data_IF_269162816286
#
_entry.id   IF_269162816286
#
_cell.length_a   1.000
_cell.length_b   1.000
_cell.length_c   1.000
_cell.angle_alpha   90.00
_cell.angle_beta   90.00
_cell.angle_gamma   90.00
#
_symmetry.space_group_name_H-M   'P 1'
#
loop_
_entity.id
_entity.type
_entity.pdbx_description
1 polymer ?
#
# COMPACT_ATOMS: atom_id res chain seq x y z
N UNK A 1 59.71 31.85 -19.51
CA UNK A 1 59.06 30.83 -18.77
C UNK A 1 58.08 30.24 -19.38
N UNK A 2 57.83 29.64 -20.00
CA UNK A 2 56.44 29.35 -20.86
C UNK A 2 55.16 28.61 -20.07
N UNK A 3 53.95 29.06 -19.49
CA UNK A 3 53.00 28.05 -18.73
C UNK A 3 52.14 27.49 -19.97
N UNK A 4 52.47 26.80 -19.63
CA UNK A 4 51.46 25.46 -20.21
C UNK A 4 50.12 25.31 -19.80
N UNK A 5 48.65 25.57 -20.89
CA UNK A 5 47.07 26.08 -20.30
C UNK A 5 47.18 24.08 -20.28
N UNK A 6 46.69 23.73 -19.25
CA UNK A 6 45.94 22.68 -19.31
C UNK A 6 44.65 22.79 -19.26
N UNK A 7 43.81 22.28 -20.00
CA UNK A 7 42.53 22.37 -20.74
C UNK A 7 42.24 21.00 -19.51
N UNK A 8 40.99 21.31 -19.29
CA UNK A 8 40.28 20.30 -18.25
C UNK A 8 39.42 19.76 -18.77
N UNK A 9 39.16 18.69 -19.93
CA UNK A 9 37.51 17.84 -20.47
C UNK A 9 37.16 17.40 -19.43
N UNK A 10 35.98 17.82 -19.06
CA UNK A 10 35.25 17.56 -18.40
C UNK A 10 33.98 16.49 -18.91
N UNK A 11 34.56 15.38 -18.77
CA UNK A 11 33.89 14.15 -19.02
C UNK A 11 32.31 14.31 -18.45
N UNK A 12 30.97 14.41 -18.70
CA UNK A 12 30.00 14.01 -17.94
C UNK A 12 29.62 12.57 -18.84
N UNK A 13 29.30 12.44 -17.12
CA UNK A 13 29.26 11.00 -17.00
C UNK A 13 27.80 10.72 -17.12
N UNK A 14 27.06 10.46 -18.05
CA UNK A 14 25.38 10.21 -18.07
C UNK A 14 25.25 8.60 -17.75
N UNK A 15 24.87 8.55 -16.56
CA UNK A 15 24.34 7.42 -15.36
C UNK A 15 23.18 7.35 -16.11
N UNK A 16 22.65 6.25 -16.73
CA UNK A 16 21.12 6.53 -16.74
C UNK A 16 20.62 5.73 -15.85
N UNK A 17 19.37 6.59 -15.18
CA UNK A 17 18.67 5.95 -14.51
C UNK A 17 17.90 4.25 -14.69
N UNK A 18 18.50 3.58 -13.91
CA UNK A 18 17.98 2.33 -13.95
C UNK A 18 16.44 2.26 -13.29
N UNK A 19 15.67 2.13 -14.08
CA UNK A 19 14.12 1.88 -13.40
C UNK A 19 13.16 0.49 -13.94
N UNK A 20 12.66 -0.30 -13.25
CA UNK A 20 11.95 -1.16 -13.83
C UNK A 20 10.63 -0.51 -15.05
N UNK A 21 10.66 -1.36 -15.85
CA UNK A 21 9.49 -0.50 -16.45
C UNK A 21 8.09 -1.83 -16.38
N UNK A 22 7.42 -1.76 -15.12
CA UNK A 22 6.29 -2.30 -15.05
C UNK A 22 5.12 -1.72 -15.62
N UNK A 23 4.87 -0.05 -16.38
CA UNK A 23 3.99 0.67 -16.77
C UNK A 23 3.09 1.66 -15.60
N UNK A 24 3.83 0.94 -13.78
CA UNK A 24 3.63 2.22 -13.07
C UNK A 24 4.50 3.04 -12.42
N UNK A 25 4.08 4.01 -11.41
CA UNK A 25 5.04 5.13 -11.30
C UNK A 25 5.61 6.30 -12.11
N UNK A 26 4.88 6.15 -13.35
CA UNK A 26 5.36 6.87 -13.89
C UNK A 26 5.29 8.52 -13.63
N UNK A 27 4.11 8.44 -12.87
CA UNK A 27 4.48 9.87 -11.74
C UNK A 27 4.84 9.64 -10.44
N UNK A 28 4.71 10.47 -9.61
CA UNK A 28 4.76 10.18 -8.24
C UNK A 28 2.93 9.65 -7.54
N UNK A 29 3.02 8.71 -6.73
CA UNK A 29 1.57 8.06 -6.65
C UNK A 29 1.04 9.25 -5.32
N UNK A 30 -0.02 9.42 -5.54
CA UNK A 30 -0.92 10.22 -5.05
C UNK A 30 -2.07 9.53 -4.28
N UNK A 31 -2.25 9.73 -2.91
CA UNK A 31 -3.17 9.38 -2.34
C UNK A 31 -3.25 9.43 -0.55
N UNK A 32 -4.50 8.64 0.10
CA UNK A 32 -4.66 8.64 1.44
C UNK A 32 -4.07 7.92 2.02
N UNK A 33 -3.55 7.52 3.69
CA UNK A 33 -3.39 6.19 4.40
C UNK A 33 -4.04 6.71 5.67
N UNK A 34 -4.11 6.02 6.26
CA UNK A 34 -5.11 5.58 7.07
C UNK A 34 -4.13 6.25 8.62
N UNK A 35 -2.84 5.82 8.42
CA UNK A 35 -1.67 6.10 9.85
C UNK A 35 -1.96 7.53 10.77
N UNK A 36 -1.86 8.61 9.78
CA UNK A 36 -1.23 9.49 10.74
C UNK A 36 -2.30 10.11 11.74
N UNK A 37 -3.77 10.05 11.05
CA UNK A 37 -5.18 10.11 11.96
C UNK A 37 -5.50 9.14 12.85
N UNK A 38 -5.63 7.66 12.13
CA UNK A 38 -6.45 6.94 13.00
C UNK A 38 -5.85 6.41 13.63
N UNK A 39 -4.26 5.81 13.11
CA UNK A 39 -3.64 4.96 13.92
C UNK A 39 -4.23 3.44 13.99
N UNK A 40 -4.34 2.33 15.28
CA UNK A 40 -4.95 1.64 14.84
C UNK A 40 -6.41 1.31 15.51
N UNK A 41 -6.70 2.72 15.03
CA UNK A 41 -8.74 2.83 15.46
C UNK A 41 -9.30 2.71 13.77
N UNK A 42 -8.85 2.02 13.26
CA UNK A 42 -9.55 1.61 11.82
C UNK A 42 -10.09 0.18 11.59
N UNK A 43 -11.07 0.19 10.43
CA UNK A 43 -11.85 -0.60 10.25
C UNK A 43 -12.82 -0.89 9.10
N UNK A 44 -13.01 -1.67 8.56
CA UNK A 44 -13.31 -1.54 6.92
C UNK A 44 -14.82 -0.64 7.36
N UNK A 45 -15.67 -0.14 7.81
CA UNK A 45 -16.84 0.70 7.92
C UNK A 45 -16.21 2.39 7.76
N UNK A 46 -15.07 2.61 7.94
CA UNK A 46 -14.02 3.79 8.45
C UNK A 46 -14.27 3.84 6.96
N UNK A 47 -12.85 2.72 6.68
CA UNK A 47 -12.37 3.18 5.06
C UNK A 47 -12.93 2.98 4.03
N UNK A 48 -14.18 2.29 3.94
CA UNK A 48 -15.34 2.74 3.30
C UNK A 48 -15.75 4.24 2.57
N UNK A 49 -16.49 4.76 3.83
CA UNK A 49 -16.20 6.46 4.64
C UNK A 49 -15.46 7.17 4.38
N UNK A 50 -14.11 6.63 3.93
CA UNK A 50 -13.26 7.58 3.74
C UNK A 50 -12.97 7.42 1.95
N UNK A 51 -13.36 6.60 1.32
CA UNK A 51 -13.66 6.10 0.02
C UNK A 51 -14.61 6.95 -0.40
N UNK A 52 -15.95 7.17 -0.44
CA UNK A 52 -16.83 8.01 -0.13
C UNK A 52 -16.75 9.31 -0.24
N UNK A 53 -15.56 9.85 0.90
CA UNK A 53 -15.15 11.04 0.96
C UNK A 53 -14.17 11.40 -0.03
N UNK A 54 -13.54 10.58 -0.68
CA UNK A 54 -12.38 10.75 -1.35
C UNK A 54 -12.88 11.23 -2.53
N UNK A 55 -14.32 10.58 -3.18
CA UNK A 55 -14.51 10.75 -4.15
C UNK A 55 -15.90 12.03 -4.29
N UNK A 56 -15.72 12.43 -3.31
CA UNK A 56 -16.81 13.84 -3.06
C UNK A 56 -16.87 14.39 -3.65
N UNK A 57 -17.52 14.92 -4.43
CA UNK A 57 -17.39 17.05 -5.31
C UNK A 57 -18.14 17.64 -4.61
N UNK A 58 -17.90 18.01 -2.99
CA UNK A 58 -18.61 18.98 -2.06
C UNK A 58 -18.09 20.73 -1.92
N UNK A 59 -16.60 20.42 -2.48
CA UNK A 59 -15.41 21.20 -2.32
C UNK A 59 -15.50 22.07 -3.63
N UNK A 60 -15.34 23.48 -3.92
CA UNK A 60 -15.40 23.77 -4.78
C UNK A 60 -14.11 24.33 -5.19
N UNK A 61 -13.41 23.98 -6.36
CA UNK A 61 -11.98 24.48 -6.31
C UNK A 61 -11.71 25.09 -7.98
N UNK A 62 -11.82 26.59 -8.01
CA UNK A 62 -11.78 27.80 -9.36
C UNK A 62 -13.23 27.48 -9.66
N UNK A 63 -14.16 27.64 -8.84
CA UNK A 63 -15.74 27.67 -9.34
C UNK A 63 -16.27 25.65 -9.85
N UNK A 64 -15.25 25.01 -9.42
CA UNK A 64 -16.19 23.59 -10.16
C UNK A 64 -15.51 22.81 -8.85
N UNK A 65 -17.01 21.73 -9.00
CA UNK A 65 -17.45 21.01 -7.69
C UNK A 65 -16.19 19.65 -8.12
N UNK A 66 -15.14 19.91 -7.27
CA UNK A 66 -13.80 18.88 -7.03
C UNK A 66 -13.61 18.29 -5.99
N UNK A 67 -13.51 16.40 -5.95
CA UNK A 67 -12.91 15.55 -5.45
C UNK A 67 -11.71 15.52 -5.53
N UNK A 68 -11.06 15.02 -4.36
CA UNK A 68 -9.53 14.83 -4.03
C UNK A 68 -9.31 13.70 -5.17
N UNK A 69 -9.93 12.43 -5.74
CA UNK A 69 -9.90 11.81 -6.68
C UNK A 69 -9.23 12.52 -8.26
N UNK A 70 -10.19 13.82 -8.49
CA UNK A 70 -10.33 14.27 -9.07
C UNK A 70 -8.95 15.47 -9.67
N UNK A 71 -8.21 15.86 -8.65
CA UNK A 71 -7.14 16.28 -8.43
C UNK A 71 -5.74 15.15 -8.27
N UNK A 72 -5.88 13.93 -8.59
CA UNK A 72 -5.44 12.74 -8.53
C UNK A 72 -5.03 11.90 -7.59
N UNK A 73 -5.60 11.76 -5.91
CA UNK A 73 -5.67 11.44 -4.89
C UNK A 73 -6.65 10.41 -5.04
N UNK A 74 -6.41 9.15 -5.84
CA UNK A 74 -7.51 8.11 -5.93
C UNK A 74 -7.05 6.97 -5.37
N UNK A 75 -5.98 7.02 -4.69
CA UNK A 75 -5.53 5.81 -4.00
C UNK A 75 -6.19 5.90 -2.36
N UNK A 76 -6.72 4.98 -1.48
CA UNK A 76 -6.72 4.88 -0.39
C UNK A 76 -6.22 3.41 0.52
N UNK A 77 -4.97 3.63 1.13
CA UNK A 77 -4.02 2.64 2.07
C UNK A 77 -5.14 2.58 3.12
N UNK A 78 -4.99 1.33 3.54
CA UNK A 78 -5.01 0.61 4.47
C UNK A 78 -3.32 0.51 5.29
N UNK A 79 -3.22 1.25 6.13
CA UNK A 79 -2.05 0.71 6.97
C UNK A 79 -2.31 -0.66 8.27
N UNK A 80 -1.31 -0.62 9.22
CA UNK A 80 -1.64 -1.31 10.06
C UNK A 80 -2.71 -1.13 11.02
N UNK A 81 -2.92 -2.71 11.78
CA UNK A 81 -4.10 -3.18 13.02
C UNK A 81 -5.13 -3.76 12.16
N UNK A 82 -5.12 -4.45 10.77
CA UNK A 82 -5.46 -5.46 10.51
C UNK A 82 -5.49 -6.60 10.55
N UNK A 83 -4.73 -6.89 11.22
CA UNK A 83 -3.87 -8.56 11.38
C UNK A 83 -4.80 -8.85 12.87
N UNK A 84 -4.98 -10.24 12.47
CA UNK A 84 -5.29 -10.75 14.06
C UNK A 84 -4.29 -11.62 14.63
N UNK A 85 -3.57 -10.43 15.24
CA UNK A 85 -2.72 -10.92 16.31
C UNK A 85 -2.47 -11.73 17.57
N UNK A 86 -1.40 -12.45 17.60
CA UNK A 86 -1.26 -13.46 18.61
C UNK A 86 -2.33 -14.65 17.74
N UNK A 87 -2.59 -14.91 16.80
CA UNK A 87 -3.22 -16.21 16.20
C UNK A 87 -2.56 -16.55 14.89
N UNK A 88 -1.43 -16.15 14.94
CA UNK A 88 0.10 -17.30 14.10
C UNK A 88 0.09 -18.70 14.48
N UNK A 89 0.09 -19.45 13.39
CA UNK A 89 0.77 -20.77 13.97
C UNK A 89 2.69 -21.46 14.03
N UNK A 90 3.29 -22.18 14.42
CA UNK A 90 4.10 -22.70 14.24
C UNK A 90 5.13 -21.26 14.69
N UNK A 91 4.20 -20.26 16.03
CA UNK A 91 5.18 -19.16 16.91
C UNK A 91 5.77 -18.05 15.57
N UNK A 92 4.44 -18.16 14.69
CA UNK A 92 4.27 -16.67 13.79
C UNK A 92 3.77 -16.15 14.44
N UNK A 93 2.99 -14.89 14.59
CA UNK A 93 2.43 -13.65 15.12
C UNK A 93 0.79 -13.60 14.43
N UNK A 94 1.03 -13.33 13.06
CA UNK A 94 -0.34 -13.40 12.46
C UNK A 94 -0.35 -13.88 10.93
N UNK A 95 0.48 -15.39 11.13
CA UNK A 95 0.42 -16.22 9.54
C UNK A 95 0.04 -17.29 10.23
N UNK A 96 -0.54 -18.25 9.30
CA UNK A 96 -0.61 -19.76 9.23
C UNK A 96 -0.27 -19.97 8.08
N UNK A 97 0.92 -21.23 8.17
CA UNK A 97 1.61 -21.78 7.34
C UNK A 97 0.64 -23.29 7.40
N UNK A 98 -0.30 -23.55 6.69
CA UNK A 98 -0.63 -24.96 6.32
C UNK A 98 0.16 -26.08 5.90
N UNK A 99 -0.08 -27.67 6.53
CA UNK A 99 0.14 -28.96 6.13
C UNK A 99 1.12 -28.79 4.85
N UNK A 100 0.29 -28.42 3.73
CA UNK A 100 0.58 -28.83 2.28
C UNK A 100 1.77 -27.95 1.67
N UNK A 101 2.06 -26.22 3.39
CA UNK A 101 3.05 -25.41 3.24
C UNK A 101 2.53 -24.33 3.00
N UNK A 102 1.64 -24.20 2.10
CA UNK A 102 0.95 -22.69 2.03
C UNK A 102 0.77 -22.31 3.06
N UNK A 103 1.09 -20.29 2.92
CA UNK A 103 0.66 -19.80 4.18
C UNK A 103 -0.36 -18.46 3.90
N UNK A 104 -1.17 -18.16 4.91
CA UNK A 104 -1.57 -16.83 4.86
C UNK A 104 -2.01 -15.91 5.65
N UNK A 105 -1.83 -14.68 5.91
CA UNK A 105 -1.73 -13.73 6.88
C UNK A 105 -3.40 -13.83 7.57
N UNK A 106 -3.57 -13.95 9.04
CA UNK A 106 -5.19 -13.87 9.60
C UNK A 106 -5.34 -12.65 9.94
N UNK A 107 -6.54 -12.75 9.15
CA UNK A 107 -7.19 -11.13 9.57
C UNK A 107 -7.89 -10.69 10.38
N UNK A 108 -7.98 -9.76 11.09
CA UNK A 108 -8.93 -9.11 12.31
C UNK A 108 -10.12 -9.22 11.66
N UNK A 109 -11.32 -10.63 11.26
CA UNK A 109 -12.80 -10.11 10.84
C UNK A 109 -13.62 -9.34 11.50
N UNK A 110 -13.15 -9.00 12.95
CA UNK A 110 -14.49 -8.41 13.92
C UNK A 110 -13.81 -7.05 13.51
N UNK A 111 -12.32 -6.35 12.64
CA UNK A 111 -12.77 -5.01 12.08
C UNK A 111 -12.92 -4.97 10.77
N UNK A 112 -12.85 -5.68 10.16
CA UNK A 112 -12.64 -6.24 8.76
C UNK A 112 -13.52 -7.58 8.29
N UNK A 113 -14.50 -7.31 8.20
CA UNK A 113 -15.47 -8.45 7.97
C UNK A 113 -15.46 -9.25 6.97
N UNK A 114 -15.20 -8.02 5.64
CA UNK A 114 -14.86 -8.37 4.38
C UNK A 114 -13.99 -7.74 3.51
N UNK A 115 -12.64 -7.64 3.55
CA UNK A 115 -11.66 -6.98 2.89
C UNK A 115 -12.13 -6.91 1.59
N UNK A 116 -12.44 -7.90 0.75
CA UNK A 116 -12.82 -8.01 -0.59
C UNK A 116 -14.08 -7.06 -1.01
N UNK A 117 -15.03 -7.13 -0.19
CA UNK A 117 -15.91 -6.05 -0.53
C UNK A 117 -15.18 -4.66 -0.48
N UNK A 118 -14.73 -4.15 0.66
CA UNK A 118 -13.76 -3.50 0.78
C UNK A 118 -13.12 -3.17 -0.17
N UNK A 119 -12.33 -3.42 -1.31
CA UNK A 119 -11.55 -3.28 -2.38
C UNK A 119 -12.47 -3.52 -3.33
N UNK A 120 -13.12 -3.70 -3.61
CA UNK A 120 -14.78 -3.92 -4.43
C UNK A 120 -15.63 -2.40 -4.40
N UNK A 121 -15.81 -2.14 -3.36
CA UNK A 121 -16.29 -0.48 -3.38
C UNK A 121 -15.38 0.52 -4.06
N UNK A 122 -14.05 0.22 -3.41
CA UNK A 122 -13.05 1.31 -4.07
C UNK A 122 -13.05 1.20 -5.19
N UNK A 123 -12.71 -0.16 -5.74
CA UNK A 123 -12.85 -0.39 -7.48
C UNK A 123 -14.28 0.27 -7.98
N UNK A 124 -15.13 0.47 -7.02
CA UNK A 124 -16.73 0.72 -8.06
C UNK A 124 -16.76 1.89 -8.15
N UNK A 125 -15.83 3.06 -6.99
CA UNK A 125 -15.44 4.44 -7.18
C UNK A 125 -14.53 4.79 -8.19
N UNK A 126 -13.72 3.94 -8.69
CA UNK A 126 -12.93 4.33 -9.60
C UNK A 126 -11.88 4.65 -8.78
N UNK A 127 -11.50 4.05 -7.59
CA UNK A 127 -9.98 4.39 -6.55
C UNK A 127 -9.68 2.63 -6.74
N UNK A 128 -7.85 3.46 -6.54
CA UNK A 128 -7.18 1.95 -6.19
C UNK A 128 -7.29 1.86 -4.43
N UNK A 129 -6.79 0.15 -3.68
CA UNK A 129 -6.97 0.32 -2.54
C UNK A 129 -5.25 -0.25 -2.04
N UNK A 130 -4.66 0.59 -1.45
CA UNK A 130 -3.04 -0.67 -1.13
C UNK A 130 -3.14 -0.95 0.35
N UNK A 131 -2.32 -1.76 0.53
CA UNK A 131 -2.03 -2.98 1.81
C UNK A 131 -0.88 -2.77 2.37
N UNK A 132 -0.90 -2.30 3.83
CA UNK A 132 0.44 -2.52 4.47
C UNK A 132 0.98 -4.11 4.75
N UNK A 133 1.98 -4.49 4.39
CA UNK A 133 2.17 -5.58 4.73
C UNK A 133 3.26 -6.00 6.15
N UNK A 134 4.02 -4.69 6.04
CA UNK A 134 5.40 -4.48 6.84
C UNK A 134 5.01 -4.46 8.33
N UNK A 135 3.68 -4.96 8.93
CA UNK A 135 3.42 -4.20 10.14
C UNK A 135 3.91 -4.53 11.49
N UNK A 136 4.11 -3.33 12.04
CA UNK A 136 4.92 -2.81 13.19
C UNK A 136 4.23 -3.36 14.48
N UNK A 137 3.36 -3.15 14.57
CA UNK A 137 2.04 -3.34 15.71
C UNK A 137 2.02 -4.61 16.13
N UNK A 138 2.17 -5.56 14.95
CA UNK A 138 2.37 -6.77 14.85
C UNK A 138 3.16 -7.59 14.12
N UNK A 139 4.06 -7.53 14.32
CA UNK A 139 5.28 -7.69 13.35
C UNK A 139 5.70 -9.47 13.49
N UNK A 140 5.92 -10.03 12.37
CA UNK A 140 6.35 -12.06 12.10
C UNK A 140 7.99 -11.13 12.72
N UNK A 141 8.49 -11.94 14.37
CA UNK A 141 9.89 -12.14 14.23
C UNK A 141 10.60 -13.31 14.31
N UNK A 142 10.02 -14.46 13.82
CA UNK A 142 10.73 -15.07 12.93
C UNK A 142 11.44 -14.71 11.40
N UNK A 143 12.85 -15.43 11.35
CA UNK A 143 13.25 -15.56 10.24
C UNK A 143 11.97 -15.50 8.38
N UNK A 144 11.93 -14.35 8.06
CA UNK A 144 10.27 -14.52 7.48
C UNK A 144 10.37 -15.55 6.36
N UNK A 145 10.08 -16.65 6.43
CA UNK A 145 9.98 -17.91 5.28
C UNK A 145 9.78 -17.29 3.95
N UNK A 146 10.15 -17.83 3.30
CA UNK A 146 9.62 -17.58 1.14
C UNK A 146 8.20 -17.82 1.82
N UNK A 147 7.72 -18.86 2.12
CA UNK A 147 6.29 -19.06 2.43
C UNK A 147 5.45 -18.22 2.84
N UNK A 148 6.09 -17.19 4.07
CA UNK A 148 5.19 -16.15 4.16
C UNK A 148 5.01 -15.33 3.60
N UNK A 149 5.88 -14.47 2.71
CA UNK A 149 5.70 -13.61 1.47
C UNK A 149 4.85 -13.73 -0.05
N UNK A 150 5.28 -15.25 -0.09
CA UNK A 150 4.34 -15.74 -0.76
C UNK A 150 2.85 -15.44 -0.66
N UNK A 151 2.21 -15.88 0.77
CA UNK A 151 0.94 -15.83 1.12
C UNK A 151 0.20 -14.64 1.07
N UNK A 152 1.26 -13.32 1.54
CA UNK A 152 1.11 -12.50 1.40
C UNK A 152 1.14 -11.78 0.17
N UNK A 153 1.86 -12.11 -0.74
CA UNK A 153 0.85 -11.68 -2.23
C UNK A 153 0.23 -12.41 -2.72
N UNK A 154 -0.43 -13.58 -2.29
CA UNK A 154 -1.66 -14.26 -2.94
C UNK A 154 -2.74 -13.60 -2.13
N UNK A 155 -2.54 -13.15 -0.87
CA UNK A 155 -3.72 -12.54 -0.33
C UNK A 155 -3.69 -11.14 -0.88
N UNK A 156 -2.88 -10.37 -1.09
CA UNK A 156 -2.76 -9.42 -1.66
C UNK A 156 -3.82 -9.03 -2.73
N UNK A 157 -3.56 -9.88 -3.82
CA UNK A 157 -4.22 -10.30 -5.34
C UNK A 157 -5.33 -10.95 -4.73
N UNK A 158 -5.23 -11.80 -4.05
CA UNK A 158 -6.63 -12.54 -3.72
C UNK A 158 -8.07 -11.70 -3.57
N UNK A 159 -7.52 -10.43 -2.45
CA UNK A 159 -8.37 -9.95 -1.40
C UNK A 159 -8.31 -8.44 -2.40
N UNK A 160 -8.27 -8.36 -3.64
CA UNK A 160 -8.47 -7.19 -4.86
C UNK A 160 -7.69 -6.25 -4.24
N UNK A 161 -6.28 -5.94 -3.70
CA UNK A 161 -5.73 -4.54 -3.34
C UNK A 161 -4.84 -4.32 -4.53
N UNK A 162 -3.92 -3.20 -4.33
CA UNK A 162 -3.17 -2.92 -5.64
C UNK A 162 -2.01 -2.06 -5.38
#
# INVERSE_FOLDING_TARGET
>A
MARGLRTFVLGLLFVPAAAIDNGLGLTPPMGWRSWNLFASRVNQTLLMRIMDKIVERKRMVDGVATSLCDLGYCDVGLDDAWQACGTGTNGLQYHTVDADGTSHPNINYTRFPDLRQMTDHAHALGLTAGWYGNNCICKETKDVMSAVYMGDVIATVGLGFD
#
